data_IF_290148184359
#
_entry.id   IF_290148184359
#
_cell.length_a   1.000
_cell.length_b   1.000
_cell.length_c   1.000
_cell.angle_alpha   90.00
_cell.angle_beta   90.00
_cell.angle_gamma   90.00
#
_symmetry.space_group_name_H-M   'P 1'
#
loop_
_entity.id
_entity.type
_entity.pdbx_description
1 polymer ?
#
# COMPACT_ATOMS: atom_id res chain seq x y z
N UNK A 1 23.43 -14.98 0.16
CA UNK A 1 23.83 -14.43 1.39
C UNK A 1 23.24 -12.96 1.28
N UNK A 2 22.46 -12.83 1.68
CA UNK A 2 21.42 -11.85 1.70
C UNK A 2 21.52 -11.11 2.77
N UNK A 3 22.13 -10.22 3.73
CA UNK A 3 22.16 -9.28 4.38
C UNK A 3 20.97 -8.41 4.48
N UNK A 4 20.45 -8.78 5.83
CA UNK A 4 19.26 -7.53 6.10
C UNK A 4 18.51 -7.01 5.17
N UNK A 5 17.28 -7.52 4.65
CA UNK A 5 16.25 -6.95 4.24
C UNK A 5 15.44 -5.93 5.30
N UNK A 6 15.47 -4.73 4.79
CA UNK A 6 14.57 -3.56 5.89
C UNK A 6 13.47 -4.64 7.09
N UNK A 7 13.82 -4.36 8.04
CA UNK A 7 13.34 -5.68 8.61
C UNK A 7 11.74 -5.01 9.30
N UNK A 8 11.31 -6.06 7.96
CA UNK A 8 9.44 -5.77 8.62
C UNK A 8 8.84 -4.51 7.95
N UNK A 9 9.58 -4.00 7.21
CA UNK A 9 9.11 -2.42 6.76
C UNK A 9 8.80 -2.19 5.90
N UNK A 10 7.67 -2.08 5.53
CA UNK A 10 7.25 -1.66 4.29
C UNK A 10 6.56 -0.05 3.79
N UNK A 11 7.28 0.27 3.01
CA UNK A 11 7.00 2.17 2.75
C UNK A 11 5.71 1.81 1.39
N UNK A 12 4.89 2.44 1.63
CA UNK A 12 3.07 2.56 0.73
C UNK A 12 2.73 3.95 0.69
N UNK A 13 2.54 4.00 -0.79
CA UNK A 13 2.34 5.67 -1.21
C UNK A 13 1.01 5.56 -1.68
N UNK A 14 0.20 4.75 -1.94
CA UNK A 14 -0.98 4.50 -3.21
C UNK A 14 -1.76 3.67 -2.23
N UNK A 15 -2.64 2.93 -2.98
CA UNK A 15 -3.71 1.58 -2.54
C UNK A 15 -3.33 1.19 -1.16
N UNK A 16 -2.54 1.23 -0.92
CA UNK A 16 -1.68 -0.07 0.50
C UNK A 16 -1.66 1.32 1.39
N UNK A 17 -2.01 2.19 1.52
CA UNK A 17 -2.00 3.23 2.44
C UNK A 17 -3.73 2.99 3.30
N UNK A 18 -4.76 2.47 2.58
CA UNK A 18 -5.71 2.34 3.11
C UNK A 18 -5.88 0.40 3.78
N UNK A 19 -6.88 1.19 5.25
CA UNK A 19 -6.65 0.09 6.04
C UNK A 19 -7.31 -1.24 5.19
N UNK A 20 -8.71 -1.20 4.95
CA UNK A 20 -9.38 -2.42 4.43
C UNK A 20 -8.72 -2.72 3.55
N UNK A 21 -7.81 -1.98 2.59
CA UNK A 21 -7.17 -3.14 1.34
C UNK A 21 -5.89 -3.86 1.72
N UNK A 22 -5.22 -3.41 2.90
CA UNK A 22 -4.24 -4.11 3.71
C UNK A 22 -4.66 -5.20 4.25
N UNK A 23 -5.78 -4.96 5.02
CA UNK A 23 -6.46 -6.26 5.91
C UNK A 23 -7.17 -7.42 4.85
N UNK A 24 -7.41 -7.07 3.79
CA UNK A 24 -7.60 -7.79 2.41
C UNK A 24 -7.05 -9.08 2.31
N UNK A 25 -5.61 -8.33 1.96
CA UNK A 25 -4.07 -8.91 2.02
C UNK A 25 -3.71 -9.77 3.03
N UNK A 26 -3.64 -9.09 4.23
CA UNK A 26 -2.48 -9.49 5.39
C UNK A 26 -3.55 -10.26 6.20
N UNK A 27 -5.10 -10.32 6.33
CA UNK A 27 -5.72 -10.73 7.43
C UNK A 27 -5.61 -10.21 8.91
N UNK A 28 -4.80 -9.49 8.71
CA UNK A 28 -4.68 -8.08 10.37
C UNK A 28 -4.24 -6.83 9.32
N UNK A 29 -4.12 -5.76 10.77
CA UNK A 29 -3.61 -4.31 10.25
C UNK A 29 -1.98 -4.19 11.13
N UNK A 30 -1.49 -4.24 10.03
CA UNK A 30 0.18 -3.89 11.12
C UNK A 30 0.12 -2.08 11.36
N UNK A 31 0.73 -2.27 12.36
CA UNK A 31 1.29 -0.76 12.69
C UNK A 31 1.83 -0.42 11.51
N UNK A 32 1.18 1.19 11.18
CA UNK A 32 1.55 2.40 10.15
C UNK A 32 1.96 3.59 10.86
N UNK A 33 2.59 4.29 10.23
CA UNK A 33 3.16 5.54 10.62
C UNK A 33 3.40 6.11 9.47
N UNK A 34 3.15 7.53 9.29
CA UNK A 34 3.24 8.18 8.21
C UNK A 34 5.06 8.66 7.97
N UNK A 35 4.97 8.75 6.87
CA UNK A 35 6.60 8.87 6.16
C UNK A 35 6.66 9.42 4.87
N UNK A 36 7.78 10.19 4.17
CA UNK A 36 8.43 10.87 3.70
C UNK A 36 9.17 10.27 2.88
N UNK A 37 9.08 9.88 1.67
CA UNK A 37 10.16 9.68 0.63
C UNK A 37 10.90 11.32 -0.16
N UNK A 38 11.98 11.69 -0.08
CA UNK A 38 12.60 12.56 -0.48
C UNK A 38 13.05 12.44 -2.40
N UNK A 39 13.17 12.75 -2.73
CA UNK A 39 13.65 12.67 -4.35
C UNK A 39 12.61 11.58 -5.21
N UNK A 40 11.91 10.90 -4.93
CA UNK A 40 10.62 9.78 -5.14
C UNK A 40 9.32 11.00 -5.46
N UNK A 41 9.00 11.08 -6.88
CA UNK A 41 7.61 10.76 -6.91
C UNK A 41 6.41 10.08 -7.10
N UNK A 42 5.02 10.36 -7.19
CA UNK A 42 4.50 9.28 -7.47
C UNK A 42 3.53 9.90 -8.43
N UNK A 43 2.87 9.06 -9.57
CA UNK A 43 2.92 9.22 -10.53
C UNK A 43 1.30 8.23 -11.26
N UNK A 44 0.57 8.73 -11.78
CA UNK A 44 -0.80 8.42 -12.49
C UNK A 44 -0.26 7.67 -13.19
N UNK A 45 -1.08 6.07 -13.42
CA UNK A 45 -0.80 4.82 -14.27
C UNK A 45 -2.25 4.96 -15.24
N UNK A 46 -1.73 4.83 -16.63
CA UNK A 46 -3.04 5.14 -17.47
C UNK A 46 -3.93 4.05 -17.24
N UNK A 47 -5.16 3.74 -16.58
CA UNK A 47 -6.48 3.51 -16.53
C UNK A 47 -6.60 2.24 -15.33
N UNK A 48 -5.29 2.73 -14.19
CA UNK A 48 -4.96 2.17 -13.10
C UNK A 48 -5.39 3.41 -11.64
N UNK A 49 -5.80 2.83 -10.82
CA UNK A 49 -5.93 3.63 -9.46
C UNK A 49 -5.63 3.59 -8.83
N UNK A 50 -3.97 3.29 -8.78
CA UNK A 50 -2.99 3.09 -8.35
C UNK A 50 -1.85 3.68 -8.68
N UNK A 51 -0.97 4.26 -8.22
CA UNK A 51 0.24 5.02 -8.45
C UNK A 51 1.32 4.20 -9.01
N UNK A 52 1.83 4.65 -9.98
CA UNK A 52 3.25 4.33 -10.42
C UNK A 52 4.47 5.23 -9.68
N UNK A 53 5.62 5.04 -8.51
CA UNK A 53 6.56 5.52 -7.96
C UNK A 53 8.00 5.42 -8.47
N UNK A 54 8.85 6.66 -8.80
CA UNK A 54 10.07 6.99 -9.52
C UNK A 54 10.67 7.56 -8.91
N UNK A 55 12.25 7.85 -9.06
CA UNK A 55 12.92 8.69 -8.58
C UNK A 55 12.78 9.76 -9.86
N UNK A 56 12.72 10.55 -8.83
CA UNK A 56 12.33 12.08 -9.75
C UNK A 56 13.29 13.38 -9.35
N UNK A 57 13.18 14.41 -9.42
CA UNK A 57 13.81 15.67 -8.38
C UNK A 57 14.68 15.74 -7.28
N UNK A 58 15.65 15.89 -6.78
CA UNK A 58 15.94 15.75 -5.19
C UNK A 58 15.36 16.38 -4.61
N UNK A 59 14.57 17.76 -5.22
CA UNK A 59 13.87 18.50 -4.30
C UNK A 59 12.19 18.14 -4.34
N UNK A 60 11.68 17.19 -4.74
CA UNK A 60 10.21 16.78 -4.42
C UNK A 60 10.33 15.40 -3.62
N UNK A 61 9.08 15.28 -3.10
CA UNK A 61 8.94 14.38 -1.92
C UNK A 61 7.37 13.44 -2.25
N UNK A 62 7.25 12.33 -1.92
CA UNK A 62 6.30 11.30 -1.92
C UNK A 62 5.79 11.53 -0.43
N UNK A 63 4.62 11.81 0.05
CA UNK A 63 3.85 11.35 1.57
C UNK A 63 3.06 9.69 1.28
N UNK A 64 3.87 8.62 2.32
CA UNK A 64 2.82 7.65 2.51
C UNK A 64 3.10 7.27 4.08
N UNK A 65 2.99 5.79 4.22
CA UNK A 65 2.75 5.15 5.66
C UNK A 65 4.11 4.16 5.04
N UNK A 66 4.76 3.70 6.87
CA UNK A 66 5.33 2.89 6.94
C UNK A 66 4.51 2.06 7.27
N UNK A 67 4.32 0.69 6.91
CA UNK A 67 4.09 -0.49 7.69
C UNK A 67 4.98 -1.37 8.63
N UNK A 68 5.01 -2.26 9.30
CA UNK A 68 5.86 -2.63 10.66
C UNK A 68 5.62 -3.95 11.11
N UNK A 69 6.65 -4.23 11.28
CA UNK A 69 6.37 -5.68 11.72
C UNK A 69 5.94 -6.51 10.98
N UNK A 70 5.98 -6.22 9.48
CA UNK A 70 5.81 -7.55 8.52
C UNK A 70 6.60 -8.90 8.44
N UNK A 71 6.14 -9.56 8.66
CA UNK A 71 6.67 -11.21 8.37
C UNK A 71 7.17 -11.34 7.02
N UNK A 72 7.77 -12.08 6.62
CA UNK A 72 8.48 -12.50 5.12
C UNK A 72 6.98 -13.16 4.38
N UNK A 73 6.09 -13.69 4.54
CA UNK A 73 5.17 -14.31 3.95
C UNK A 73 4.01 -13.35 3.60
N UNK A 74 3.94 -12.17 4.81
CA UNK A 74 2.99 -10.71 4.49
C UNK A 74 3.89 -10.19 3.34
N UNK A 75 5.22 -10.14 3.53
CA UNK A 75 6.14 -9.54 2.58
C UNK A 75 5.78 -9.95 1.18
N UNK A 76 5.95 -11.30 1.13
CA UNK A 76 6.12 -11.86 -0.28
C UNK A 76 4.34 -11.92 -0.94
N UNK A 77 3.25 -11.53 0.05
CA UNK A 77 1.94 -11.86 -0.14
C UNK A 77 1.72 -10.32 -0.55
N UNK A 78 2.93 -9.02 -0.38
CA UNK A 78 2.64 -7.40 -0.90
C UNK A 78 3.05 -7.55 -2.18
N UNK A 79 4.19 -8.61 -2.46
CA UNK A 79 5.26 -8.33 -3.66
C UNK A 79 4.54 -9.26 -4.56
N UNK A 80 3.75 -10.15 -4.56
CA UNK A 80 2.52 -11.01 -5.53
C UNK A 80 1.25 -10.12 -5.76
N UNK A 81 1.44 -9.18 -5.06
CA UNK A 81 -0.05 -8.46 -5.07
C UNK A 81 0.62 -7.35 -6.05
N UNK A 82 1.37 -6.82 -6.05
CA UNK A 82 1.85 -5.82 -7.15
C UNK A 82 2.38 -5.90 -8.54
N UNK A 83 2.71 -7.68 -8.27
CA UNK A 83 2.56 -7.73 -9.80
C UNK A 83 4.09 -7.90 -10.43
N UNK A 84 4.34 -8.38 -11.74
CA UNK A 84 5.92 -7.89 -12.45
C UNK A 84 5.57 -6.14 -12.80
N UNK A 85 4.69 -5.70 -12.61
CA UNK A 85 5.02 -3.81 -12.78
C UNK A 85 6.12 -3.51 -12.05
N UNK A 86 6.36 -4.04 -11.06
CA UNK A 86 6.89 -3.58 -9.91
C UNK A 86 8.52 -3.69 -9.46
N UNK A 87 9.31 -3.55 -9.06
CA UNK A 87 10.60 -3.81 -8.50
C UNK A 87 10.59 -3.67 -7.04
N UNK A 88 11.21 -4.41 -6.20
CA UNK A 88 11.38 -3.76 -4.51
C UNK A 88 12.60 -3.16 -4.64
N UNK A 89 12.96 -2.20 -3.53
CA UNK A 89 13.90 -1.38 -3.20
C UNK A 89 13.71 -0.64 -1.84
N UNK A 90 14.98 -1.30 -1.23
CA UNK A 90 15.48 -0.79 0.59
C UNK A 90 15.55 0.98 0.53
N UNK A 91 14.86 1.71 0.71
CA UNK A 91 15.04 3.26 0.73
C UNK A 91 14.76 3.75 1.86
N UNK A 92 15.50 4.70 1.90
CA UNK A 92 15.54 5.78 3.48
C UNK A 92 14.28 6.66 3.51
N UNK A 93 13.70 6.66 4.44
CA UNK A 93 12.21 7.71 4.25
C UNK A 93 12.03 7.86 5.75
N UNK A 94 11.75 9.27 5.64
CA UNK A 94 11.88 10.25 7.27
C UNK A 94 10.39 9.52 7.78
N UNK A 95 10.54 9.66 9.28
CA UNK A 95 9.13 9.70 9.87
C UNK A 95 8.32 10.57 10.04
N UNK A 96 7.14 11.24 9.69
CA UNK A 96 6.48 12.32 9.72
C UNK A 96 6.40 12.75 11.36
N UNK A 97 6.47 11.55 11.84
CA UNK A 97 6.48 11.85 13.57
C UNK A 97 7.85 12.57 14.04
N UNK A 98 8.58 11.49 14.11
CA UNK A 98 9.91 11.61 14.70
C UNK A 98 10.98 12.14 14.09
N UNK A 99 10.75 12.76 12.70
CA UNK A 99 11.78 13.39 12.00
C UNK A 99 13.03 12.15 11.69
N UNK A 100 13.02 10.70 12.26
CA UNK A 100 14.36 10.21 12.26
C UNK A 100 14.37 9.51 11.00
N UNK A 101 15.23 9.01 10.73
CA UNK A 101 16.07 7.75 8.86
C UNK A 101 15.17 6.65 9.17
N UNK A 102 14.31 5.59 8.64
CA UNK A 102 13.58 4.57 8.83
C UNK A 102 14.78 3.66 7.70
N UNK A 103 14.84 2.57 7.14
CA UNK A 103 15.26 1.91 6.09
C UNK A 103 13.54 1.07 6.11
N UNK A 104 13.14 1.38 4.69
CA UNK A 104 11.94 0.55 4.41
C UNK A 104 11.60 0.23 3.06
N UNK A 105 11.41 -0.92 2.63
CA UNK A 105 11.38 -1.68 1.43
C UNK A 105 9.94 -0.67 0.55
N UNK A 106 10.11 -0.61 -0.46
CA UNK A 106 9.25 0.21 -1.28
C UNK A 106 9.59 -0.07 -2.64
N UNK A 107 7.91 -0.48 -3.07
CA UNK A 107 7.99 -0.63 -4.26
C UNK A 107 8.10 -0.20 -5.72
N UNK A 108 9.19 -0.07 -6.21
CA UNK A 108 9.35 1.03 -7.39
C UNK A 108 8.60 0.55 -8.91
N UNK A 109 8.31 1.73 -9.44
CA UNK A 109 7.90 1.16 -10.72
C UNK A 109 8.82 1.19 -11.93
N UNK A 110 8.59 0.22 -12.85
CA UNK A 110 9.61 -0.68 -13.39
C UNK A 110 9.98 0.42 -14.40
N UNK A 111 11.21 0.73 -14.91
CA UNK A 111 11.58 1.47 -16.07
C UNK A 111 11.08 0.94 -17.15
N UNK A 112 11.20 -0.45 -17.51
CA UNK A 112 10.58 -0.75 -19.05
C UNK A 112 9.34 -0.57 -18.85
N UNK A 113 8.64 -0.04 -18.16
CA UNK A 113 6.84 0.01 -18.11
C UNK A 113 6.60 1.97 -18.18
N UNK A 114 7.99 2.71 -18.35
CA UNK A 114 8.02 4.26 -18.33
C UNK A 114 6.98 5.04 -19.05
N UNK A 115 6.20 4.10 -20.04
CA UNK A 115 5.16 4.34 -21.49
C UNK A 115 3.81 4.78 -21.01
N UNK A 116 3.44 3.77 -19.58
CA UNK A 116 2.85 3.63 -18.77
C UNK A 116 1.71 4.98 -18.14
N UNK A 117 3.25 5.82 -17.65
CA UNK A 117 3.12 6.91 -16.65
C UNK A 117 2.40 8.18 -17.17
N UNK A 118 1.91 8.46 -17.04
CA UNK A 118 1.25 9.98 -16.95
C UNK A 118 2.22 10.95 -16.50
N UNK A 119 2.18 12.63 -16.66
CA UNK A 119 2.91 13.37 -16.11
C UNK A 119 2.82 13.87 -15.24
N UNK A 120 1.18 14.12 -14.93
CA UNK A 120 0.49 14.30 -13.48
C UNK A 120 0.44 13.61 -12.54
N UNK A 121 0.55 13.69 -11.63
CA UNK A 121 1.12 13.30 -9.97
C UNK A 121 -0.52 12.80 -9.73
N UNK A 122 -0.60 11.52 -9.34
CA UNK A 122 -1.22 10.82 -8.34
C UNK A 122 -1.84 11.10 -7.19
N UNK A 123 -3.26 11.31 -6.96
CA UNK A 123 -3.62 12.01 -5.75
C UNK A 123 -4.59 10.80 -5.43
N UNK A 124 -4.74 10.56 -4.11
CA UNK A 124 -5.50 9.49 -3.44
C UNK A 124 -7.19 10.20 -3.72
N UNK A 125 -7.46 11.87 -3.76
CA UNK A 125 -8.64 12.14 -3.95
C UNK A 125 -9.34 11.96 -5.61
N UNK A 126 -8.41 11.65 -6.39
CA UNK A 126 -9.05 12.13 -7.66
C UNK A 126 -8.71 10.50 -8.20
N UNK A 127 -7.81 9.90 -7.90
CA UNK A 127 -7.45 8.70 -8.44
C UNK A 127 -7.74 7.30 -7.83
N UNK A 128 -8.06 7.43 -6.82
CA UNK A 128 -8.42 6.33 -6.05
C UNK A 128 -9.93 5.97 -5.28
N UNK A 129 -10.32 7.31 -4.93
CA UNK A 129 -11.62 7.37 -4.36
C UNK A 129 -12.82 6.87 -5.48
N UNK A 130 -12.86 7.67 -6.52
CA UNK A 130 -14.05 7.00 -7.13
C UNK A 130 -14.03 5.80 -8.03
N UNK A 131 -12.79 4.83 -7.42
CA UNK A 131 -12.71 3.59 -8.27
C UNK A 131 -12.77 2.52 -6.69
N UNK A 132 -13.10 3.25 -5.45
CA UNK A 132 -12.77 2.97 -4.57
C UNK A 132 -13.32 0.86 -3.97
N UNK A 133 -14.57 0.94 -4.49
CA UNK A 133 -15.20 -0.35 -4.20
C UNK A 133 -14.73 -0.97 -5.53
N UNK A 134 -15.01 -0.80 -6.54
CA UNK A 134 -14.21 -1.78 -7.63
C UNK A 134 -12.93 -2.01 -7.23
N UNK A 135 -12.01 -1.60 -6.73
CA UNK A 135 -10.88 -1.95 -6.57
C UNK A 135 -10.55 -3.02 -5.22
N UNK A 136 -11.37 -2.21 -3.93
CA UNK A 136 -11.45 -3.29 -3.35
C UNK A 136 -12.38 -4.63 -3.04
N UNK A 137 -13.14 -4.88 -4.37
CA UNK A 137 -13.79 -6.09 -4.39
C UNK A 137 -12.65 -7.07 -5.31
N UNK A 138 -11.68 -6.29 -6.17
CA UNK A 138 -10.98 -7.36 -6.96
C UNK A 138 -9.79 -7.58 -6.05
N UNK A 139 -9.25 -6.65 -5.26
CA UNK A 139 -8.47 -7.22 -3.64
C UNK A 139 -8.88 -7.60 -2.57
N UNK A 140 -10.11 -8.28 -2.83
CA UNK A 140 -11.19 -9.47 -2.16
C UNK A 140 -10.84 -10.64 -2.59
N UNK A 141 -11.24 -10.58 -3.80
CA UNK A 141 -11.49 -11.65 -5.13
C UNK A 141 -10.11 -12.31 -5.13
N UNK A 142 -8.81 -11.42 -5.51
CA UNK A 142 -7.38 -11.79 -5.54
C UNK A 142 -7.02 -12.74 -3.93
N UNK A 143 -7.26 -11.95 -3.07
CA UNK A 143 -7.09 -12.87 -1.80
C UNK A 143 -7.69 -14.15 -1.83
N UNK A 144 -9.49 -14.33 -2.70
CA UNK A 144 -9.81 -15.57 -2.62
C UNK A 144 -9.12 -16.74 -3.46
N UNK A 145 -8.10 -15.88 -4.80
CA UNK A 145 -7.71 -16.67 -5.25
C UNK A 145 -7.24 -17.57 -5.04
N UNK A 146 -6.94 -19.21 -6.07
CA UNK A 146 -6.18 -20.08 -5.47
C UNK A 146 -4.63 -19.52 -5.35
N UNK A 147 -3.86 -18.60 -6.52
CA UNK A 147 -2.42 -18.46 -6.58
C UNK A 147 -2.73 -17.95 -4.85
N UNK A 148 -3.20 -17.00 -4.51
CA UNK A 148 -2.91 -16.02 -3.55
C UNK A 148 -2.77 -17.11 -2.17
N UNK A 149 -4.01 -17.96 -2.30
CA UNK A 149 -3.82 -18.59 -1.16
C UNK A 149 -2.78 -20.40 -1.22
N UNK A 150 -2.37 -19.95 -2.13
CA UNK A 150 -1.21 -21.00 -2.39
C UNK A 150 0.22 -20.16 -1.76
N UNK A 151 0.29 -18.83 -1.52
CA UNK A 151 1.11 -18.07 -0.76
C UNK A 151 1.08 -17.87 0.60
N UNK A 152 -0.52 -18.59 1.11
CA UNK A 152 -0.43 -18.29 3.03
C UNK A 152 0.15 -19.86 3.44
N UNK A 153 0.66 -19.20 5.01
CA UNK A 153 0.82 -20.35 5.27
C UNK A 153 0.10 -21.30 5.88
N UNK A 154 0.18 -22.85 6.33
CA UNK A 154 -0.76 -23.71 5.73
C UNK A 154 -1.71 -23.83 6.89
N UNK A 155 -1.29 -23.74 7.82
CA UNK A 155 -1.99 -23.40 9.23
C UNK A 155 -3.12 -21.95 8.98
N UNK A 156 -3.07 -20.97 8.07
CA UNK A 156 -3.92 -20.07 7.68
C UNK A 156 -4.59 -20.79 6.37
N UNK A 157 -4.48 -21.44 5.64
CA UNK A 157 -5.09 -21.93 4.90
C UNK A 157 -6.51 -22.32 4.95
N UNK A 158 -7.80 -22.00 4.27
CA UNK A 158 -9.44 -21.58 4.10
C UNK A 158 -9.39 -21.12 5.55
N UNK A 159 -8.99 -20.57 6.47
CA UNK A 159 -9.75 -19.62 7.52
C UNK A 159 -10.30 -18.55 7.04
N UNK A 160 -11.46 -18.14 7.51
CA UNK A 160 -12.05 -16.34 7.42
C UNK A 160 -11.52 -15.50 7.94
N UNK A 161 -10.51 -14.47 7.70
CA UNK A 161 -9.93 -13.54 8.61
C UNK A 161 -11.07 -12.83 9.68
N UNK A 162 -10.66 -12.89 10.69
CA UNK A 162 -11.53 -11.96 11.60
C UNK A 162 -11.91 -10.70 10.93
N UNK A 163 -13.09 -10.23 11.50
CA UNK A 163 -13.43 -8.69 11.23
C UNK A 163 -12.56 -7.79 11.21
N UNK A 164 -12.17 -6.49 10.38
CA UNK A 164 -11.35 -5.67 10.64
C UNK A 164 -11.97 -4.89 12.44
N UNK A 165 -10.91 -4.90 12.92
CA UNK A 165 -11.33 -4.13 15.12
C UNK A 165 -11.61 -2.39 14.48
N UNK A 166 -13.03 -2.46 15.10
CA UNK A 166 -13.47 -1.12 15.23
C UNK A 166 -12.33 0.05 14.89
N UNK A 167 -12.20 1.40 14.57
CA UNK A 167 -11.04 1.99 14.76
C UNK A 167 -11.19 2.73 16.20
N UNK A 168 -10.32 3.13 17.10
CA UNK A 168 -10.12 3.55 18.09
C UNK A 168 -11.17 5.06 17.77
N UNK A 169 -11.69 5.71 18.79
CA UNK A 169 -12.74 6.59 18.72
C UNK A 169 -12.50 8.27 18.28
N UNK A 170 -10.95 7.85 18.46
CA UNK A 170 -10.53 9.18 18.19
C UNK A 170 -9.21 8.67 17.20
N UNK A 171 -9.22 9.40 15.67
CA UNK A 171 -8.19 9.78 14.96
C UNK A 171 -8.65 10.63 14.42
N UNK A 172 -7.59 12.36 14.36
CA UNK A 172 -7.29 13.03 13.43
C UNK A 172 -6.89 13.21 12.65
N UNK A 173 -7.09 13.32 11.66
CA UNK A 173 -6.17 13.52 9.99
C UNK A 173 -4.83 12.61 9.79
N UNK A 174 -5.31 11.73 8.89
CA UNK A 174 -3.61 10.97 8.41
C UNK A 174 -4.35 9.63 7.25
N UNK A 175 -5.64 9.50 7.57
CA UNK A 175 -6.06 8.21 6.61
C UNK A 175 -6.87 7.22 7.72
N UNK A 176 -8.03 6.93 8.29
CA UNK A 176 -8.40 6.21 8.90
C UNK A 176 -9.48 5.54 7.48
N UNK A 177 -9.87 4.46 7.49
CA UNK A 177 -11.30 3.88 6.87
C UNK A 177 -11.98 3.53 8.35
N UNK A 178 -12.83 4.36 8.38
CA UNK A 178 -14.24 3.81 9.02
C UNK A 178 -15.41 3.82 8.24
N UNK A 179 -16.08 2.71 8.20
CA UNK A 179 -17.34 2.56 7.06
C UNK A 179 -18.17 3.73 7.50
N UNK A 180 -18.23 4.84 6.38
CA UNK A 180 -19.35 5.48 6.11
C UNK A 180 -19.50 5.67 4.66
N UNK A 181 -20.06 4.93 4.10
CA UNK A 181 -20.77 5.01 3.29
C UNK A 181 -22.23 4.94 3.74
N UNK A 182 -22.70 5.96 3.75
CA UNK A 182 -23.82 6.24 4.30
C UNK A 182 -24.70 7.77 3.06
N UNK A 183 -25.32 7.08 1.81
CA UNK A 183 -26.03 7.61 1.20
C UNK A 183 -25.85 8.87 -0.24
N UNK A 184 -26.11 8.46 -1.17
CA UNK A 184 -26.79 9.04 -1.87
C UNK A 184 -27.91 9.07 -1.90
N UNK A 185 -28.73 10.12 -0.85
CA UNK A 185 -30.14 10.70 -0.89
C UNK A 185 -30.82 10.93 -2.35
N UNK A 186 -31.09 10.24 -3.67
CA UNK A 186 -32.02 11.06 -4.37
C UNK A 186 -32.63 12.73 -3.83
N UNK A 187 -32.64 13.72 -4.20
CA UNK A 187 -33.39 14.78 -4.21
C UNK A 187 -33.03 15.41 -5.50
#
# INVERSE_FOLDING_TARGET
STAGMGRGKVFVYGSLMVDVIVYSLLGRLPKATPAILTSYKRYRINGRPYPGMRKSSPTCSTKGMVLHGLSENEFQRLEAFETDDYFSKVLEVESSETRESLEALAFLWSDRKLHALAEEEWTMEADFWPYFQNFLTRTREYAASPEYQALLPLAMRGQVPPPLPLPPSEVSDGYIVSEHVTHVSSG
#
